data_IF_709939196485
#
_entry.id   IF_709939196485
#
_cell.length_a   1.000
_cell.length_b   1.000
_cell.length_c   1.000
_cell.angle_alpha   90.00
_cell.angle_beta   90.00
_cell.angle_gamma   90.00
#
_symmetry.space_group_name_H-M   'P 1'
#
loop_
_entity.id
_entity.type
_entity.pdbx_description
1 polymer ?
#
# COMPACT_ATOMS: atom_id res chain seq x y z
N UNK A 1 1.91 14.50 -6.74
CA UNK A 1 2.26 14.32 -5.31
C UNK A 1 3.47 13.81 -5.85
N UNK A 2 4.46 14.57 -5.00
CA UNK A 2 6.27 14.39 -4.78
C UNK A 2 6.03 13.18 -3.46
N UNK A 3 5.24 13.26 -2.80
CA UNK A 3 4.90 11.83 -2.03
C UNK A 3 4.65 10.68 -2.54
N UNK A 4 4.48 10.72 -3.75
CA UNK A 4 3.57 9.36 -4.11
C UNK A 4 4.80 8.35 -4.21
N UNK A 5 4.70 6.90 -4.52
CA UNK A 5 5.12 5.98 -4.69
C UNK A 5 4.93 4.78 -5.60
N UNK A 6 5.70 4.61 -6.69
CA UNK A 6 4.79 3.83 -7.82
C UNK A 6 4.94 2.13 -7.66
N UNK A 7 4.36 1.23 -7.88
CA UNK A 7 4.62 -0.17 -8.08
C UNK A 7 4.14 -0.91 -8.94
N UNK A 8 4.24 -2.04 -9.54
CA UNK A 8 3.87 -3.13 -10.13
C UNK A 8 3.73 -4.63 -9.64
N UNK A 9 2.37 -4.72 -9.61
CA UNK A 9 2.09 -6.09 -8.81
C UNK A 9 1.98 -6.54 -9.60
N UNK A 10 2.48 -8.08 -10.06
CA UNK A 10 2.41 -9.31 -10.72
C UNK A 10 1.27 -9.81 -10.18
N UNK A 11 0.11 -10.34 -10.60
CA UNK A 11 -0.51 -11.52 -9.81
C UNK A 11 -1.65 -12.43 -11.03
N UNK A 12 -1.57 -13.51 -10.86
CA UNK A 12 -2.47 -14.36 -11.16
C UNK A 12 -4.07 -14.78 -10.86
N UNK A 13 -4.25 -13.15 -10.01
CA UNK A 13 -5.78 -13.31 -9.61
C UNK A 13 -6.47 -12.20 -9.94
N UNK A 14 -7.69 -12.31 -10.83
CA UNK A 14 -8.30 -11.25 -11.54
C UNK A 14 -9.20 -10.59 -10.38
N UNK A 15 -9.76 -11.19 -9.34
CA UNK A 15 -9.97 -10.99 -8.05
C UNK A 15 -9.14 -9.79 -7.50
N UNK A 16 -7.81 -9.48 -7.43
CA UNK A 16 -6.69 -8.43 -6.72
C UNK A 16 -6.07 -7.91 -8.06
N UNK A 17 -6.34 -7.86 -8.99
CA UNK A 17 -6.27 -6.66 -10.09
C UNK A 17 -7.31 -6.09 -9.94
N UNK A 18 -8.92 -6.59 -10.30
CA UNK A 18 -9.69 -5.50 -9.65
C UNK A 18 -9.84 -5.09 -8.53
N UNK A 19 -9.20 -5.35 -7.38
CA UNK A 19 -9.52 -4.84 -5.93
C UNK A 19 -8.45 -3.49 -6.18
N UNK A 20 -7.25 -4.13 -6.99
CA UNK A 20 -6.05 -3.08 -6.77
C UNK A 20 -6.60 -1.68 -7.77
N UNK A 21 -7.06 -2.07 -8.67
CA UNK A 21 -8.20 -0.73 -9.14
C UNK A 21 -8.93 0.27 -8.85
N UNK A 22 -9.34 -0.33 -7.86
CA UNK A 22 -10.50 0.35 -6.95
C UNK A 22 -9.43 1.31 -5.92
N UNK A 23 -8.47 0.11 -5.02
CA UNK A 23 -7.59 0.51 -4.05
C UNK A 23 -6.41 1.95 -4.45
N UNK A 24 -5.94 1.82 -5.62
CA UNK A 24 -4.81 2.60 -6.33
C UNK A 24 -5.07 3.35 -7.35
N UNK A 25 -4.65 4.16 -7.91
CA UNK A 25 -4.30 4.92 -9.55
C UNK A 25 -3.34 4.05 -10.24
N UNK A 26 -3.85 2.88 -10.94
CA UNK A 26 -3.41 2.08 -11.39
C UNK A 26 -4.19 2.24 -12.81
N UNK A 27 -2.88 1.81 -13.56
CA UNK A 27 -2.99 1.98 -15.29
C UNK A 27 -2.47 3.19 -16.00
N UNK A 28 -2.48 3.68 -17.16
CA UNK A 28 -1.67 4.35 -17.54
C UNK A 28 -0.75 5.68 -17.29
N UNK A 29 -1.18 6.11 -16.37
CA UNK A 29 -0.59 7.16 -15.87
C UNK A 29 0.47 6.79 -15.07
N UNK A 30 -0.04 5.42 -14.41
CA UNK A 30 1.13 4.80 -13.16
C UNK A 30 2.75 4.90 -14.33
N UNK A 31 1.68 4.16 -15.11
CA UNK A 31 3.38 3.38 -16.06
C UNK A 31 3.87 4.14 -16.71
N UNK A 32 3.58 5.60 -17.31
CA UNK A 32 3.86 6.85 -17.43
C UNK A 32 4.76 7.27 -16.57
N UNK A 33 4.45 7.65 -15.75
CA UNK A 33 5.18 8.12 -13.96
C UNK A 33 6.51 7.02 -13.99
N UNK A 34 6.36 5.75 -13.74
CA UNK A 34 7.42 4.95 -13.95
C UNK A 34 8.21 5.13 -15.17
N UNK A 35 8.30 5.08 -16.42
CA UNK A 35 9.10 5.81 -17.45
C UNK A 35 9.92 6.63 -17.00
N UNK A 36 9.13 7.61 -16.52
CA UNK A 36 9.81 9.51 -16.63
C UNK A 36 11.01 8.98 -15.15
N UNK A 37 10.19 8.38 -14.36
CA UNK A 37 10.73 8.67 -13.19
C UNK A 37 12.11 7.40 -12.45
N UNK A 38 11.81 6.09 -13.36
CA UNK A 38 12.84 5.49 -13.05
C UNK A 38 12.48 3.82 -12.19
N UNK A 39 12.44 4.19 -10.92
CA UNK A 39 12.26 3.69 -10.02
C UNK A 39 10.47 3.08 -9.44
N UNK A 40 10.00 1.58 -9.12
CA UNK A 40 9.19 1.14 -8.37
C UNK A 40 9.17 0.39 -7.48
N UNK A 41 8.12 0.15 -6.78
CA UNK A 41 8.04 -1.05 -5.80
C UNK A 41 7.71 -2.63 -6.51
N UNK A 42 8.65 -3.39 -6.79
CA UNK A 42 8.23 -4.54 -7.65
C UNK A 42 7.31 -5.75 -6.66
N UNK A 43 6.45 -6.03 -6.88
CA UNK A 43 5.09 -6.41 -6.28
C UNK A 43 5.14 -8.04 -7.25
N UNK A 44 5.27 -9.23 -6.39
CA UNK A 44 4.89 -10.58 -7.16
C UNK A 44 3.65 -11.72 -6.24
N UNK A 45 2.98 -11.47 -6.99
CA UNK A 45 1.99 -12.41 -5.80
C UNK A 45 1.14 -13.94 -6.56
N UNK A 46 0.88 -14.60 -6.05
CA UNK A 46 0.53 -15.79 -6.55
C UNK A 46 -0.39 -16.50 -5.66
N UNK A 47 -1.60 -16.85 -5.98
CA UNK A 47 -2.82 -17.48 -5.01
C UNK A 47 -2.74 -18.93 -4.67
N UNK A 48 -1.36 -19.55 -5.48
CA UNK A 48 -0.88 -20.57 -5.12
C UNK A 48 -1.75 -22.09 -5.18
N UNK A 49 -1.64 -22.61 -3.77
CA UNK A 49 -2.66 -23.66 -3.72
C UNK A 49 -3.57 -23.59 -2.73
N UNK A 50 -3.45 -22.30 -2.60
CA UNK A 50 -4.05 -21.93 -1.05
C UNK A 50 -3.81 -23.09 0.42
N UNK A 51 -2.66 -23.09 0.81
CA UNK A 51 -2.20 -23.53 1.70
C UNK A 51 -1.93 -22.71 2.82
N UNK A 52 -2.90 -22.66 3.71
CA UNK A 52 -2.01 -22.22 5.03
C UNK A 52 -0.94 -22.49 5.63
N UNK A 53 -0.60 -23.54 5.75
CA UNK A 53 0.88 -23.97 6.05
C UNK A 53 1.93 -23.49 4.49
N UNK A 54 1.61 -23.29 3.64
CA UNK A 54 2.58 -22.94 2.82
C UNK A 54 2.26 -21.55 2.32
N UNK A 55 1.77 -20.42 2.99
CA UNK A 55 1.28 -19.00 3.07
C UNK A 55 2.40 -17.90 3.35
N UNK A 56 2.83 -17.50 2.77
CA UNK A 56 4.40 -16.19 2.55
C UNK A 56 3.96 -15.01 1.90
N UNK A 57 4.20 -13.88 3.19
CA UNK A 57 4.32 -12.50 2.66
C UNK A 57 5.54 -11.71 3.40
N UNK A 58 6.26 -11.49 2.43
CA UNK A 58 7.46 -11.35 2.39
C UNK A 58 8.12 -9.69 2.22
N UNK A 59 8.66 -9.24 2.40
CA UNK A 59 9.10 -7.68 2.06
C UNK A 59 10.57 -7.94 2.38
N UNK A 60 11.32 -7.36 1.03
CA UNK A 60 12.69 -7.33 0.82
C UNK A 60 12.82 -5.61 1.00
N UNK A 61 12.94 -4.80 2.20
CA UNK A 61 12.76 -3.26 1.49
C UNK A 61 14.02 -2.82 1.16
N UNK A 62 15.60 -3.26 1.37
CA UNK A 62 16.95 -2.83 0.34
C UNK A 62 16.78 -3.06 -1.51
N UNK A 63 15.95 -4.00 -2.08
CA UNK A 63 15.48 -4.41 -2.72
C UNK A 63 14.00 -3.76 -3.12
N UNK A 64 13.47 -3.02 -2.74
CA UNK A 64 11.70 -2.55 -3.08
C UNK A 64 11.50 -3.40 -3.62
N UNK A 65 11.08 -4.68 -3.03
CA UNK A 65 10.22 -5.87 -3.61
C UNK A 65 9.43 -6.76 -2.05
N UNK A 66 7.85 -6.74 -2.96
CA UNK A 66 6.94 -7.51 -1.72
C UNK A 66 6.93 -9.19 -2.47
N UNK A 67 6.75 -10.24 -2.00
CA UNK A 67 6.91 -11.36 -2.46
C UNK A 67 5.17 -12.15 -1.82
N UNK A 68 4.10 -11.96 -2.28
CA UNK A 68 3.21 -12.97 -1.40
C UNK A 68 3.04 -14.56 -2.65
N UNK A 69 2.72 -15.48 -1.69
CA UNK A 69 2.09 -16.63 -1.98
C UNK A 69 1.10 -17.48 -1.08
N UNK A 70 -0.03 -17.89 -1.40
CA UNK A 70 -0.78 -18.77 -1.05
C UNK A 70 -1.92 -18.09 0.00
N UNK A 71 -2.27 -16.94 -0.86
CA UNK A 71 -3.47 -16.55 0.02
C UNK A 71 -3.77 -14.68 -1.27
N UNK A 72 -5.02 -15.30 -1.87
CA UNK A 72 -6.21 -14.13 -2.70
C UNK A 72 -6.67 -13.03 -1.80
N UNK A 73 -6.39 -13.01 -0.17
CA UNK A 73 -7.38 -12.17 0.79
C UNK A 73 -6.52 -11.12 1.40
N UNK A 74 -6.91 -9.73 0.63
CA UNK A 74 -7.10 -8.31 1.89
C UNK A 74 -5.66 -8.16 1.56
N UNK A 75 -5.32 -7.50 2.73
CA UNK A 75 -3.49 -7.01 2.85
C UNK A 75 -2.41 -8.41 2.81
N UNK A 76 -2.58 -9.52 2.29
CA UNK A 76 -1.68 -10.32 1.87
C UNK A 76 -1.87 -10.14 0.28
N UNK A 77 -2.92 -10.21 -0.45
CA UNK A 77 -2.40 -10.04 -1.46
C UNK A 77 -2.50 -8.59 -2.79
N UNK A 78 -3.48 -7.88 -1.97
CA UNK A 78 -3.34 -6.28 -2.52
C UNK A 78 -2.29 -5.34 -1.73
N UNK A 79 -1.23 -5.56 -2.69
CA UNK A 79 0.38 -5.31 -2.17
C UNK A 79 -0.08 -4.03 -1.64
N UNK A 80 -0.09 -3.09 -2.29
CA UNK A 80 -0.45 -1.77 -2.64
C UNK A 80 -0.91 -1.49 -0.72
N UNK A 81 -1.78 -2.26 -0.34
CA UNK A 81 -2.51 -1.79 1.06
C UNK A 81 -1.47 -1.74 2.46
N UNK A 82 -1.39 -2.20 2.54
CA UNK A 82 -0.43 -2.83 3.52
C UNK A 82 1.35 -2.68 3.50
N UNK A 83 1.82 -4.19 2.88
CA UNK A 83 2.67 -4.20 2.12
C UNK A 83 3.62 -3.18 1.59
N UNK A 84 3.33 -2.44 0.36
CA UNK A 84 3.59 -1.05 0.06
C UNK A 84 3.30 0.05 1.62
N UNK A 85 2.26 0.28 1.47
CA UNK A 85 2.11 1.51 2.18
C UNK A 85 2.48 1.68 3.44
N UNK A 86 2.51 0.75 4.12
CA UNK A 86 3.42 0.44 5.50
C UNK A 86 4.93 0.38 5.70
N UNK A 87 4.80 -1.17 5.19
CA UNK A 87 6.14 -1.65 5.69
C UNK A 87 7.37 -1.57 4.52
N UNK A 88 6.98 -1.49 3.28
CA UNK A 88 8.38 -0.77 2.08
C UNK A 88 7.97 0.52 2.40
N UNK A 89 6.78 1.44 2.11
CA UNK A 89 7.33 2.93 2.52
C UNK A 89 7.98 3.27 4.22
N UNK A 90 7.57 2.60 4.91
CA UNK A 90 7.97 2.91 6.45
C UNK A 90 9.71 2.99 6.65
N UNK A 91 10.02 1.94 5.70
CA UNK A 91 11.60 1.94 5.40
C UNK A 91 12.43 3.00 4.21
N UNK A 92 11.59 3.47 3.59
CA UNK A 92 11.91 4.32 2.47
C UNK A 92 11.97 5.75 3.28
N UNK A 93 10.76 5.87 4.16
CA UNK A 93 10.25 7.10 4.96
C UNK A 93 11.99 7.27 5.75
N UNK A 94 12.17 5.98 6.34
CA UNK A 94 13.39 6.28 6.99
C UNK A 94 14.68 6.84 6.55
N UNK A 95 14.91 6.34 5.45
CA UNK A 95 15.89 6.95 4.89
C UNK A 95 15.67 8.27 4.46
N UNK A 96 14.55 8.51 3.76
CA UNK A 96 13.97 9.54 2.78
C UNK A 96 14.02 10.90 3.59
N UNK A 97 13.82 10.64 5.39
CA UNK A 97 13.17 12.17 6.28
C UNK A 97 12.20 11.96 6.17
N UNK A 98 10.69 11.71 5.86
CA UNK A 98 9.76 11.68 6.24
C UNK A 98 8.80 10.21 7.28
N UNK A 99 7.33 10.65 6.82
CA UNK A 99 6.72 9.88 7.79
C UNK A 99 5.87 8.78 7.12
N UNK A 100 5.59 7.06 7.33
CA UNK A 100 4.54 6.51 6.29
C UNK A 100 3.62 5.68 7.51
N UNK A 101 2.80 6.29 7.46
CA UNK A 101 2.09 5.95 9.09
C UNK A 101 0.78 5.66 8.85
N UNK A 102 0.46 4.44 9.63
CA UNK A 102 -0.89 4.00 10.47
C UNK A 102 -1.92 5.11 10.66
N UNK A 103 -2.39 5.76 10.33
CA UNK A 103 -3.22 6.78 10.59
C UNK A 103 -4.70 7.01 9.96
N UNK A 104 -5.29 7.42 10.60
CA UNK A 104 -6.55 8.13 9.66
C UNK A 104 -6.29 9.76 9.30
N UNK A 105 -6.38 10.40 8.39
CA UNK A 105 -6.67 11.90 8.35
C UNK A 105 -7.77 12.75 8.14
N UNK A 106 -7.99 12.95 8.88
CA UNK A 106 -9.17 14.36 8.89
C UNK A 106 -9.46 15.70 9.03
N UNK A 107 -10.26 16.50 8.25
CA UNK A 107 -10.23 17.57 8.19
C UNK A 107 -12.05 18.28 9.42
N UNK A 108 -11.24 18.87 10.23
CA UNK A 108 -12.20 19.31 11.04
C UNK A 108 -12.50 20.97 11.22
N UNK A 109 -13.37 21.23 10.99
CA UNK A 109 -13.92 22.53 11.11
C UNK A 109 -14.90 23.01 11.79
N UNK A 110 -14.34 24.41 12.70
CA UNK A 110 -15.17 25.04 13.42
C UNK A 110 -16.28 26.13 12.99
N UNK A 111 -16.91 26.67 13.92
CA UNK A 111 -18.54 27.52 13.71
C UNK A 111 -17.62 28.36 12.98
N UNK A 112 -16.59 29.00 12.86
CA UNK A 112 -16.16 30.49 12.24
C UNK A 112 -15.50 29.91 10.95
N UNK A 113 -15.56 28.65 10.46
CA UNK A 113 -15.09 28.32 9.20
C UNK A 113 -13.85 27.82 9.15
N UNK A 114 -12.65 28.00 9.96
CA UNK A 114 -11.38 27.42 10.40
C UNK A 114 -11.18 26.17 10.27
N UNK A 115 -10.13 25.77 8.99
CA UNK A 115 -10.21 24.23 9.59
C UNK A 115 -8.67 23.84 9.62
N UNK A 116 -8.83 22.60 10.74
CA UNK A 116 -7.69 21.87 11.14
C UNK A 116 -7.47 20.48 10.94
N UNK A 117 -6.78 20.11 10.43
CA UNK A 117 -5.93 18.33 10.23
C UNK A 117 -5.89 17.66 10.72
N UNK A 118 -6.28 16.65 11.19
CA UNK A 118 -5.64 15.91 12.53
C UNK A 118 -4.91 14.44 11.71
N UNK A 119 -3.87 13.80 12.19
CA UNK A 119 -3.58 12.39 11.52
C UNK A 119 -3.78 11.57 13.47
N UNK A 120 -4.55 10.31 13.21
CA UNK A 120 -4.91 9.37 14.19
C UNK A 120 -4.46 8.20 13.84
N UNK A 121 -3.82 7.57 14.71
CA UNK A 121 -3.64 6.03 14.68
C UNK A 121 -4.45 5.32 16.10
N UNK A 122 -4.72 4.42 15.98
CA UNK A 122 -5.58 3.21 16.52
C UNK A 122 -5.52 2.16 15.89
N UNK A 123 -5.52 1.11 17.06
CA UNK A 123 -5.21 -0.28 16.93
C UNK A 123 -6.96 -1.07 16.58
N UNK A 124 -6.34 -1.88 15.71
CA UNK A 124 -7.81 -2.52 15.43
C UNK A 124 -9.07 -2.75 16.51
N UNK A 125 -10.20 -2.54 15.84
CA UNK A 125 -11.09 -2.78 16.45
C UNK A 125 -11.26 -1.70 17.81
N UNK A 126 -11.11 -0.40 17.54
CA UNK A 126 -11.27 0.93 18.07
C UNK A 126 -11.93 1.77 17.51
N UNK A 127 -12.93 0.89 16.02
CA UNK A 127 -13.79 2.07 15.88
C UNK A 127 -13.36 3.43 14.83
N UNK A 128 -11.86 2.96 14.42
CA UNK A 128 -11.28 4.01 13.17
C UNK A 128 -11.74 4.79 12.15
N UNK A 129 -12.88 3.87 12.00
CA UNK A 129 -13.66 4.16 10.63
C UNK A 129 -15.39 4.88 11.15
N UNK A 130 -15.64 4.82 12.34
CA UNK A 130 -16.88 5.20 13.09
C UNK A 130 -17.00 6.51 12.72
#
# INVERSE_FOLDING_TARGET
SPLARCGVEITDSAYVAINMMIMTRAGRPALERIARDGGFVRGLHSIGDLDPDRRFIMHFPEELAIESFGSGYGGNALLGKKCHALRIASWQARDEGWLAEHMLIVGLQNPKGETHYVAAAFPSACGKTN
#
